data_IF_559369251502
#
_entry.id   IF_559369251502
#
_cell.length_a   1.000
_cell.length_b   1.000
_cell.length_c   1.000
_cell.angle_alpha   90.00
_cell.angle_beta   90.00
_cell.angle_gamma   90.00
#
_symmetry.space_group_name_H-M   'P 1'
#
loop_
_entity.id
_entity.type
_entity.pdbx_description
1 polymer ?
#
# COMPACT_ATOMS: atom_id res chain seq x y z
N UNK A 1 19.67 -56.69 -39.30
CA UNK A 1 20.24 -55.12 -38.60
C UNK A 1 18.91 -54.16 -38.90
N UNK A 2 17.81 -53.92 -37.84
CA UNK A 2 17.05 -52.98 -38.06
C UNK A 2 17.16 -52.17 -36.82
N UNK A 3 17.75 -50.46 -37.49
CA UNK A 3 17.68 -49.56 -36.85
C UNK A 3 16.15 -48.73 -36.18
N UNK A 4 16.48 -49.03 -35.24
CA UNK A 4 15.06 -48.48 -34.08
C UNK A 4 15.03 -46.89 -34.10
N UNK A 5 14.81 -45.84 -34.64
CA UNK A 5 15.31 -44.50 -34.56
C UNK A 5 14.03 -43.73 -33.31
N UNK A 6 14.60 -44.00 -32.73
CA UNK A 6 13.70 -43.24 -31.31
C UNK A 6 12.74 -41.44 -31.81
N UNK A 7 11.94 -41.52 -31.08
CA UNK A 7 11.20 -40.71 -31.22
C UNK A 7 11.09 -39.56 -30.69
N UNK A 8 11.78 -38.39 -30.79
CA UNK A 8 11.79 -37.33 -29.70
C UNK A 8 10.72 -36.67 -29.60
N UNK A 9 10.79 -36.79 -28.20
CA UNK A 9 9.33 -36.12 -27.58
C UNK A 9 9.78 -34.59 -27.80
N UNK A 10 8.20 -34.06 -27.36
CA UNK A 10 8.02 -32.87 -27.37
C UNK A 10 8.01 -32.02 -26.35
N UNK A 11 8.58 -30.81 -25.87
CA UNK A 11 8.68 -30.44 -24.65
C UNK A 11 7.13 -30.00 -23.93
N UNK A 12 7.19 -30.89 -22.95
CA UNK A 12 6.26 -30.33 -21.91
C UNK A 12 6.22 -29.18 -21.28
N UNK A 13 5.03 -28.23 -22.00
CA UNK A 13 4.93 -27.16 -21.44
C UNK A 13 4.72 -26.94 -20.33
N UNK A 14 5.48 -25.86 -19.60
CA UNK A 14 5.62 -25.82 -17.79
C UNK A 14 5.05 -25.32 -17.45
N UNK A 15 4.04 -25.78 -16.38
CA UNK A 15 2.79 -25.01 -15.36
C UNK A 15 2.80 -23.74 -15.80
N UNK A 16 1.31 -23.27 -15.89
CA UNK A 16 1.79 -22.02 -15.11
C UNK A 16 1.80 -21.51 -14.12
N UNK A 17 2.58 -20.44 -14.11
CA UNK A 17 3.00 -19.86 -12.81
C UNK A 17 1.92 -19.42 -12.33
N UNK A 18 1.37 -19.29 -10.98
CA UNK A 18 0.10 -19.08 -10.58
C UNK A 18 1.10 -17.59 -10.00
N UNK A 19 0.45 -16.17 -10.49
CA UNK A 19 0.68 -15.26 -10.33
C UNK A 19 0.88 -14.81 -8.65
N UNK A 20 1.78 -14.14 -7.95
CA UNK A 20 1.84 -13.70 -6.64
C UNK A 20 1.19 -12.70 -6.33
N UNK A 21 0.13 -12.84 -5.32
CA UNK A 21 -1.18 -12.50 -4.89
C UNK A 21 -0.82 -10.56 -4.74
N UNK A 22 0.85 -10.77 -4.08
CA UNK A 22 1.35 -9.16 -4.11
C UNK A 22 1.48 -8.36 -5.31
N UNK A 23 1.49 -9.34 -6.57
CA UNK A 23 1.45 -8.68 -7.76
C UNK A 23 0.52 -8.51 -8.42
N UNK A 24 -0.69 -9.06 -7.77
CA UNK A 24 -2.23 -8.61 -8.15
C UNK A 24 -2.27 -7.51 -7.83
N UNK A 25 -2.65 -7.16 -6.57
CA UNK A 25 -2.54 -5.84 -5.56
C UNK A 25 -1.71 -5.02 -6.47
N UNK A 26 -0.61 -5.00 -6.23
CA UNK A 26 0.08 -3.81 -7.30
C UNK A 26 -0.32 -3.18 -8.06
N UNK A 27 -0.87 -4.38 -9.24
CA UNK A 27 -1.01 -4.28 -10.70
C UNK A 27 -2.58 -3.61 -10.57
N UNK A 28 -3.42 -3.85 -9.75
CA UNK A 28 -4.74 -2.85 -9.00
C UNK A 28 -4.16 -1.71 -9.11
N UNK A 29 -3.54 -1.25 -7.85
CA UNK A 29 -2.90 0.16 -7.50
C UNK A 29 -2.14 1.07 -8.49
N UNK A 30 -1.49 -0.06 -9.34
CA UNK A 30 -1.02 0.94 -10.63
C UNK A 30 -2.26 1.25 -11.43
N UNK A 31 -3.33 0.16 -11.84
CA UNK A 31 -4.67 0.73 -12.87
C UNK A 31 -5.18 1.94 -11.88
N UNK A 32 -5.49 2.10 -10.88
CA UNK A 32 -6.26 2.53 -9.72
C UNK A 32 -5.18 4.46 -10.26
N UNK A 33 -4.09 4.23 -9.77
CA UNK A 33 -3.22 5.77 -9.67
C UNK A 33 -3.38 6.48 -11.52
N UNK A 34 -3.75 5.37 -12.66
CA UNK A 34 -3.64 6.28 -13.24
C UNK A 34 -5.11 6.91 -13.92
N UNK A 35 -6.38 6.28 -13.02
CA UNK A 35 -7.48 7.30 -13.11
C UNK A 35 -7.62 8.30 -12.03
N UNK A 36 -6.58 8.73 -11.44
CA UNK A 36 -6.66 9.68 -10.32
C UNK A 36 -6.29 11.58 -10.99
N UNK A 37 -5.47 11.10 -12.41
CA UNK A 37 -5.11 12.84 -12.94
C UNK A 37 -3.94 13.34 -12.80
N UNK A 38 -3.71 14.54 -13.02
CA UNK A 38 -3.03 15.17 -12.53
C UNK A 38 -3.23 15.90 -11.08
N UNK A 39 -2.15 16.03 -9.88
CA UNK A 39 -2.41 16.35 -8.83
C UNK A 39 -2.11 17.30 -8.60
N UNK A 40 -2.79 18.47 -7.82
CA UNK A 40 -2.42 20.01 -7.36
C UNK A 40 -0.94 20.17 -6.98
N UNK A 41 -0.35 20.81 -7.53
CA UNK A 41 1.18 21.70 -7.40
C UNK A 41 1.06 21.62 -5.76
N UNK A 42 0.32 21.65 -4.89
CA UNK A 42 0.30 21.76 -3.17
C UNK A 42 0.12 20.39 -2.69
N UNK A 43 1.20 19.57 -2.06
CA UNK A 43 0.69 18.46 -1.58
C UNK A 43 -0.20 18.29 -0.41
N UNK A 44 0.32 19.64 0.42
CA UNK A 44 -0.83 20.06 2.05
C UNK A 44 -1.05 21.33 1.98
N UNK A 45 -2.25 21.65 2.96
CA UNK A 45 -2.31 23.13 3.14
C UNK A 45 -3.00 23.85 1.81
N UNK A 46 -2.73 24.03 1.25
CA UNK A 46 -3.14 24.36 -0.55
C UNK A 46 -2.45 26.43 -0.24
N UNK A 47 -3.24 27.26 0.00
CA UNK A 47 -3.23 28.61 0.18
C UNK A 47 -1.83 28.82 1.33
N UNK A 48 -2.29 27.96 2.28
CA UNK A 48 -1.46 27.98 3.93
C UNK A 48 -0.98 26.75 3.89
N UNK A 49 0.23 26.04 3.35
CA UNK A 49 0.92 25.40 3.48
C UNK A 49 1.57 24.39 5.25
N UNK A 50 2.05 25.60 5.84
CA UNK A 50 2.87 25.29 7.09
C UNK A 50 1.67 25.44 7.55
N UNK A 51 0.45 25.94 8.05
CA UNK A 51 -0.42 25.79 9.03
C UNK A 51 -1.36 24.60 8.46
N UNK A 52 -1.68 24.18 7.35
CA UNK A 52 -1.96 22.70 6.79
C UNK A 52 -1.60 21.62 7.45
N UNK A 53 0.31 21.82 7.27
CA UNK A 53 1.55 21.13 7.77
C UNK A 53 1.34 20.70 9.37
N UNK A 54 0.98 21.89 10.09
CA UNK A 54 0.92 21.77 11.35
C UNK A 54 -0.44 21.28 11.89
N UNK A 55 -1.54 21.63 11.37
CA UNK A 55 -2.65 20.85 11.49
C UNK A 55 -2.96 19.57 11.44
N UNK A 56 -1.85 18.84 10.40
CA UNK A 56 -1.58 17.19 10.05
C UNK A 56 -0.81 16.96 11.54
N UNK A 57 -0.01 17.31 11.71
CA UNK A 57 1.10 16.82 13.04
C UNK A 57 0.11 16.96 14.13
N UNK A 58 -0.89 17.59 14.36
CA UNK A 58 -1.18 17.73 16.03
C UNK A 58 -2.38 17.10 15.61
N UNK A 59 -3.26 16.49 14.51
CA UNK A 59 -4.03 15.47 14.31
C UNK A 59 -3.57 13.91 14.68
N UNK A 60 -2.13 13.84 13.53
CA UNK A 60 -1.35 12.80 13.71
C UNK A 60 -1.05 12.47 15.59
N UNK A 61 -1.06 13.36 16.56
CA UNK A 61 -0.53 13.06 18.12
C UNK A 61 -1.90 12.60 18.08
N UNK A 62 -2.77 13.10 18.25
CA UNK A 62 -4.24 12.52 18.45
C UNK A 62 -4.53 11.13 18.55
N UNK A 63 -4.65 10.87 16.65
CA UNK A 63 -4.68 9.37 16.47
C UNK A 63 -3.60 8.79 17.33
N UNK A 64 -2.36 9.37 17.21
CA UNK A 64 -1.71 8.16 18.09
C UNK A 64 -1.81 7.64 19.49
N UNK A 65 -2.48 8.62 20.37
CA UNK A 65 -2.85 8.70 21.44
C UNK A 65 -4.42 7.58 21.60
N UNK A 66 -5.25 7.61 20.62
CA UNK A 66 -6.34 7.28 20.02
C UNK A 66 -6.05 5.38 19.98
N UNK A 67 -4.79 5.25 19.01
CA UNK A 67 -4.46 3.78 18.80
C UNK A 67 -3.64 3.43 20.05
N UNK A 68 -2.90 4.27 20.47
CA UNK A 68 -2.42 3.70 22.05
C UNK A 68 -3.54 2.65 22.71
N UNK A 69 -4.66 3.53 23.07
CA UNK A 69 -5.75 2.96 24.13
C UNK A 69 -6.81 1.86 23.33
N UNK A 70 -6.45 2.25 21.98
CA UNK A 70 -7.07 1.13 21.20
C UNK A 70 -6.03 -0.84 21.33
N UNK A 71 -4.93 0.02 20.96
CA UNK A 71 -4.45 -1.53 20.91
C UNK A 71 -4.03 -2.24 22.66
N UNK A 72 -3.96 -1.26 23.63
CA UNK A 72 -4.09 -1.66 24.69
C UNK A 72 -5.93 -2.42 25.63
N UNK A 73 -6.67 -2.06 24.98
CA UNK A 73 -8.07 -2.43 24.81
C UNK A 73 -7.74 -3.38 23.63
N UNK A 74 -7.09 -3.98 23.12
CA UNK A 74 -6.82 -5.26 21.79
C UNK A 74 -7.84 -4.93 20.60
N UNK A 75 -7.95 -3.82 20.41
CA UNK A 75 -9.23 -3.49 19.53
C UNK A 75 -8.99 -2.46 18.61
N UNK A 76 -7.32 -2.25 18.28
CA UNK A 76 -6.44 -1.85 17.15
C UNK A 76 -7.03 -2.73 15.85
N UNK A 77 -7.64 -1.19 14.85
CA UNK A 77 -7.58 -1.99 13.48
C UNK A 77 -6.93 -1.20 12.17
N UNK A 78 -7.14 -1.73 11.33
CA UNK A 78 -6.01 -1.06 10.35
C UNK A 78 -6.45 0.34 9.75
N UNK A 79 -7.89 0.57 10.02
CA UNK A 79 -8.50 1.71 10.37
C UNK A 79 -7.77 3.05 10.99
N UNK A 80 -7.27 2.65 12.24
CA UNK A 80 -6.53 3.46 13.18
C UNK A 80 -5.54 3.76 12.38
N UNK A 81 -4.28 2.54 12.28
CA UNK A 81 -3.10 2.82 11.67
C UNK A 81 -3.04 3.40 10.34
N UNK A 82 -4.16 3.59 9.16
CA UNK A 82 -4.25 4.03 8.27
C UNK A 82 -4.17 5.63 8.53
N UNK A 83 -5.04 6.12 9.19
CA UNK A 83 -5.47 7.14 9.69
C UNK A 83 -3.92 7.75 10.56
N UNK A 84 -3.49 7.33 11.00
CA UNK A 84 -2.26 7.96 11.75
C UNK A 84 -1.45 8.02 11.37
N UNK A 85 -0.85 7.14 10.04
CA UNK A 85 -0.18 7.05 8.81
C UNK A 85 -0.04 8.23 8.11
N UNK A 86 -1.60 7.98 7.61
CA UNK A 86 -1.84 9.37 6.91
C UNK A 86 -1.36 10.60 7.21
N UNK A 87 -2.09 11.14 8.98
CA UNK A 87 -1.56 12.51 9.40
C UNK A 87 -0.23 12.77 9.45
N UNK A 88 0.83 11.73 9.78
CA UNK A 88 2.19 11.86 9.96
C UNK A 88 2.48 11.95 8.67
N UNK A 89 1.86 11.48 7.93
CA UNK A 89 3.19 11.68 6.29
C UNK A 89 2.76 13.17 5.83
N UNK A 90 1.26 13.67 5.74
CA UNK A 90 1.29 15.21 5.45
C UNK A 90 1.84 16.07 6.31
N UNK A 91 2.20 15.57 8.02
CA UNK A 91 2.47 16.29 8.82
C UNK A 91 4.60 16.46 8.50
N UNK A 92 4.85 16.23 7.54
CA UNK A 92 5.90 15.57 7.20
C UNK A 92 6.91 17.24 7.12
N UNK A 93 7.83 17.53 7.04
CA UNK A 93 8.65 18.94 7.46
C UNK A 93 9.46 18.89 5.28
N UNK A 94 9.93 17.79 5.06
CA UNK A 94 10.06 17.74 3.48
C UNK A 94 9.62 17.22 2.91
N UNK A 95 9.88 16.77 0.94
CA UNK A 95 9.09 16.27 0.53
C UNK A 95 9.69 14.73 0.72
N UNK A 96 10.87 14.87 1.25
CA UNK A 96 11.29 12.91 1.37
C UNK A 96 10.47 12.27 2.72
N UNK A 97 10.04 13.18 3.70
CA UNK A 97 9.33 12.80 4.99
C UNK A 97 7.83 12.10 4.27
N UNK A 98 7.41 13.08 3.28
CA UNK A 98 6.05 13.31 3.06
C UNK A 98 5.97 12.12 2.30
N UNK A 99 6.69 11.82 0.95
CA UNK A 99 6.60 10.96 0.19
C UNK A 99 7.19 9.33 1.15
N UNK A 100 8.22 9.39 1.69
CA UNK A 100 8.15 7.87 3.04
C UNK A 100 6.74 7.67 3.90
N UNK A 101 6.33 8.65 4.34
CA UNK A 101 4.88 8.40 5.10
C UNK A 101 3.47 8.00 4.15
N UNK A 102 3.70 8.84 2.74
CA UNK A 102 2.61 8.02 1.64
C UNK A 102 2.67 6.81 1.36
N UNK A 103 4.46 6.29 1.28
CA UNK A 103 4.73 5.11 0.70
C UNK A 103 4.38 3.85 2.32
N UNK A 104 4.42 4.29 3.42
CA UNK A 104 3.93 3.59 4.51
C UNK A 104 2.95 3.86 4.50
N UNK A 105 1.91 4.47 4.33
CA UNK A 105 0.45 4.72 4.24
C UNK A 105 -0.05 3.52 3.10
N UNK A 106 0.34 3.56 1.49
CA UNK A 106 1.05 2.53 0.47
C UNK A 106 0.43 0.93 0.90
N UNK A 107 1.98 1.06 1.92
CA UNK A 107 1.98 -0.56 2.19
C UNK A 107 0.94 -1.10 2.98
N UNK A 108 0.75 -0.53 4.11
CA UNK A 108 -0.10 -1.22 4.89
C UNK A 108 -2.23 -0.91 4.86
N UNK A 109 -2.31 -0.36 2.94
CA UNK A 109 -3.23 -0.49 2.38
C UNK A 109 -3.15 -1.96 1.42
N UNK A 110 -2.20 -2.17 1.35
CA UNK A 110 -1.41 -2.99 0.24
C UNK A 110 -1.66 -4.51 0.90
N UNK A 111 -0.66 -4.46 2.50
CA UNK A 111 -0.89 -5.75 3.34
C UNK A 111 -2.39 -5.75 3.79
N UNK A 112 -3.46 -5.02 4.16
CA UNK A 112 -4.79 -4.97 4.53
C UNK A 112 -5.90 -5.23 3.00
N UNK A 113 -5.64 -5.48 1.91
CA UNK A 113 -5.97 -5.64 0.97
C UNK A 113 -5.89 -7.23 0.89
N UNK A 114 -4.12 -7.66 0.91
CA UNK A 114 -4.10 -9.24 1.11
C UNK A 114 -4.18 -10.17 2.13
N UNK A 115 -4.87 -9.50 2.97
CA UNK A 115 -5.61 -10.24 4.59
C UNK A 115 -6.75 -10.16 4.08
N UNK A 116 -7.63 -9.37 3.89
CA UNK A 116 -8.73 -9.73 2.70
C UNK A 116 -9.24 -11.02 2.06
N UNK A 117 -8.39 -10.78 0.83
CA UNK A 117 -7.83 -12.05 -0.06
C UNK A 117 -7.83 -13.29 0.65
N UNK A 118 -7.05 -13.14 1.45
CA UNK A 118 -6.67 -14.60 2.17
C UNK A 118 -8.26 -14.78 3.25
N UNK A 119 -8.54 -14.16 3.86
CA UNK A 119 -10.04 -14.31 4.68
C UNK A 119 -11.05 -14.58 3.48
N UNK A 120 -10.90 -14.28 2.49
CA UNK A 120 -12.07 -14.45 1.53
C UNK A 120 -12.26 -16.05 0.47
N UNK A 121 -10.90 -16.49 0.69
CA UNK A 121 -10.57 -17.97 0.61
C UNK A 121 -11.14 -19.15 1.42
#
# INVERSE_FOLDING_TARGET
MTQTTAKKAAPRKAPARTADPLTAVLAEVQAAAKTVGPLPGHLVGGVHPDRGTDAYRRRGEEWAIINADRGEAGVLGVDGLAIEVAFAAFGGRTPGEIRGGLVRLSSLAVAAVTQIDQEGK
#
